data_IF_463870328447
#
_entry.id   IF_463870328447
#
_cell.length_a   1.000
_cell.length_b   1.000
_cell.length_c   1.000
_cell.angle_alpha   90.00
_cell.angle_beta   90.00
_cell.angle_gamma   90.00
#
_symmetry.space_group_name_H-M   'P 1'
#
loop_
_entity.id
_entity.type
_entity.pdbx_description
1 polymer ?
#
# COMPACT_ATOMS: atom_id res chain seq x y z
N UNK A 1 -11.77 35.65 36.52
CA UNK A 1 -11.82 34.33 35.92
C UNK A 1 -11.21 34.40 34.09
N UNK A 2 -9.82 34.66 34.07
CA UNK A 2 -8.98 34.83 33.09
C UNK A 2 -8.82 34.16 31.66
N UNK A 3 -9.67 34.75 30.76
CA UNK A 3 -10.13 33.68 29.13
C UNK A 3 -8.55 32.87 28.88
N UNK A 4 -7.80 33.06 29.30
CA UNK A 4 -6.66 32.25 29.16
C UNK A 4 -6.87 30.97 29.76
N UNK A 5 -7.29 30.40 31.16
CA UNK A 5 -7.64 29.46 31.64
C UNK A 5 -8.82 28.99 31.11
N UNK A 6 -9.41 29.21 30.49
CA UNK A 6 -10.92 28.54 29.71
C UNK A 6 -10.31 27.71 28.54
N UNK A 7 -9.61 28.58 27.66
CA UNK A 7 -8.72 28.16 26.75
C UNK A 7 -7.89 26.76 26.85
N UNK A 8 -7.04 27.20 27.85
CA UNK A 8 -6.25 26.01 28.13
C UNK A 8 -7.16 24.87 28.81
N UNK A 9 -8.24 24.78 29.67
CA UNK A 9 -9.18 23.57 30.20
C UNK A 9 -10.05 23.54 28.82
N UNK A 10 -10.20 23.79 27.64
CA UNK A 10 -11.33 23.55 26.21
C UNK A 10 -10.02 22.64 25.90
N UNK A 11 -8.42 23.23 25.41
CA UNK A 11 -7.79 22.05 24.81
C UNK A 11 -7.15 21.43 25.61
N UNK A 12 -7.50 20.55 26.77
CA UNK A 12 -7.08 19.75 27.57
C UNK A 12 -7.81 18.92 27.59
N UNK A 13 -8.87 19.14 27.70
CA UNK A 13 -10.34 18.82 27.49
C UNK A 13 -10.64 17.93 26.06
N UNK A 14 -10.51 18.40 24.89
CA UNK A 14 -10.37 17.76 23.15
C UNK A 14 -9.55 16.83 23.24
N UNK A 15 -7.91 17.72 23.71
CA UNK A 15 -6.65 16.26 23.74
C UNK A 15 -7.05 15.38 24.01
N UNK A 16 -7.82 14.91 25.71
CA UNK A 16 -8.08 13.94 26.18
C UNK A 16 -9.34 13.38 25.59
N UNK A 17 -10.10 13.68 24.82
CA UNK A 17 -11.28 12.94 24.15
C UNK A 17 -10.69 12.53 23.48
N UNK A 18 -9.89 12.61 22.39
CA UNK A 18 -9.18 11.87 21.55
C UNK A 18 -8.21 11.05 21.45
N UNK A 19 -7.81 10.20 22.76
CA UNK A 19 -6.91 9.32 23.32
C UNK A 19 -7.93 8.29 22.75
N UNK A 20 -9.35 7.95 23.24
CA UNK A 20 -9.47 6.56 22.65
C UNK A 20 -9.22 6.60 21.44
N UNK A 21 -10.11 7.66 20.27
CA UNK A 21 -10.04 7.52 19.36
C UNK A 21 -8.89 6.99 18.53
N UNK A 22 -7.91 7.72 19.08
CA UNK A 22 -6.72 7.28 18.47
C UNK A 22 -6.04 6.24 18.97
N UNK A 23 -5.98 5.54 19.99
CA UNK A 23 -5.73 4.37 20.36
C UNK A 23 -6.91 3.28 19.64
N UNK A 24 -8.09 3.59 18.87
CA UNK A 24 -8.54 2.26 18.57
C UNK A 24 -8.51 2.59 17.07
N UNK A 25 -8.39 3.78 16.35
CA UNK A 25 -7.65 3.61 15.24
C UNK A 25 -6.49 2.72 15.08
N UNK A 26 -5.23 3.48 16.00
CA UNK A 26 -4.24 2.35 16.26
C UNK A 26 -4.20 1.71 16.10
N UNK A 27 -4.91 0.45 16.97
CA UNK A 27 -5.33 -0.69 17.14
C UNK A 27 -5.78 -1.23 15.26
N UNK A 28 -6.38 -0.76 14.93
CA UNK A 28 -7.10 -0.56 13.61
C UNK A 28 -6.13 -1.18 12.83
N UNK A 29 -4.90 -0.30 13.06
CA UNK A 29 -3.72 -0.25 11.86
C UNK A 29 -2.97 -0.90 12.20
N UNK A 30 -2.98 -1.61 13.50
CA UNK A 30 -1.94 -2.61 13.76
C UNK A 30 -2.95 -4.02 13.21
N UNK A 31 -4.00 -4.27 12.91
CA UNK A 31 -5.14 -5.42 12.24
C UNK A 31 -4.31 -5.43 11.02
N UNK A 32 -4.83 -4.67 10.32
CA UNK A 32 -4.03 -4.41 9.14
C UNK A 32 -2.80 -4.47 8.60
N UNK A 33 -1.97 -3.99 9.34
CA UNK A 33 -0.30 -4.73 9.14
C UNK A 33 -0.16 -6.20 9.20
N UNK A 34 -0.68 -6.82 10.28
CA UNK A 34 -0.75 -8.14 10.30
C UNK A 34 -1.74 -8.77 8.76
N UNK A 35 -3.03 -8.44 8.71
CA UNK A 35 -3.45 -9.03 7.42
C UNK A 35 -2.60 -8.46 5.96
N UNK A 36 -1.94 -7.33 5.87
CA UNK A 36 -1.11 -6.88 4.66
C UNK A 36 -0.20 -7.38 4.83
N UNK A 37 0.93 -7.97 5.66
CA UNK A 37 1.53 -8.76 5.98
C UNK A 37 2.00 -10.38 5.19
N UNK A 38 0.59 -10.82 5.70
CA UNK A 38 0.16 -12.27 5.46
C UNK A 38 0.04 -12.18 3.42
N UNK A 39 -1.23 -11.20 3.14
CA UNK A 39 -0.99 -10.68 1.70
C UNK A 39 0.15 -10.67 1.22
N UNK A 40 1.28 -9.80 1.56
CA UNK A 40 2.53 -10.07 0.84
C UNK A 40 3.24 -10.84 0.78
N UNK A 41 3.24 -11.99 1.72
CA UNK A 41 3.87 -13.56 1.97
C UNK A 41 3.16 -13.95 0.46
N UNK A 42 2.27 -13.98 0.58
CA UNK A 42 1.55 -14.55 0.05
C UNK A 42 1.01 -14.69 -1.76
N UNK A 43 1.51 -13.32 -2.18
CA UNK A 43 1.98 -12.84 -3.03
C UNK A 43 3.47 -13.08 -3.62
N UNK A 44 4.07 -12.87 -2.47
CA UNK A 44 5.55 -13.48 -2.80
C UNK A 44 5.98 -14.80 -2.90
N UNK A 45 5.20 -15.61 -2.38
CA UNK A 45 5.45 -17.02 -2.73
C UNK A 45 4.69 -17.69 -3.93
N UNK A 46 3.88 -16.65 -4.49
CA UNK A 46 2.92 -16.85 -5.59
C UNK A 46 3.95 -16.28 -6.87
N UNK A 47 4.44 -15.92 -6.34
CA UNK A 47 5.49 -14.90 -8.20
C UNK A 47 6.73 -15.55 -8.19
N UNK A 48 6.38 -16.10 -9.78
CA UNK A 48 7.60 -16.78 -10.30
C UNK A 48 7.58 -15.94 -11.29
N UNK A 49 8.43 -15.33 -11.31
CA UNK A 49 8.92 -14.42 -12.43
C UNK A 49 9.21 -15.48 -13.60
N UNK A 50 9.35 -15.22 -15.29
CA UNK A 50 9.77 -16.44 -16.07
C UNK A 50 9.88 -15.15 -17.22
N UNK A 51 11.13 -15.21 -17.30
CA UNK A 51 11.19 -13.52 -18.54
C UNK A 51 11.36 -13.97 -19.68
N UNK A 52 11.70 -15.41 -19.39
CA UNK A 52 12.47 -16.68 -21.19
C UNK A 52 11.13 -17.02 -21.30
N UNK A 53 10.48 -17.38 -20.67
CA UNK A 53 8.60 -17.39 -21.04
C UNK A 53 7.96 -16.18 -21.83
N UNK A 54 7.91 -15.21 -20.83
CA UNK A 54 7.42 -13.76 -21.48
C UNK A 54 7.98 -13.31 -22.68
N UNK A 55 9.52 -13.12 -23.56
CA UNK A 55 9.92 -13.00 -24.60
C UNK A 55 10.01 -13.89 -25.80
N UNK A 56 9.96 -15.13 -25.18
CA UNK A 56 9.39 -16.23 -26.41
C UNK A 56 7.64 -15.76 -26.65
N UNK A 57 6.79 -15.70 -25.83
CA UNK A 57 5.24 -15.79 -26.28
C UNK A 57 5.26 -13.96 -27.03
N UNK A 58 6.44 -12.93 -26.87
CA UNK A 58 5.82 -11.73 -27.16
C UNK A 58 6.66 -12.11 -28.98
N UNK A 59 7.87 -12.74 -29.03
CA UNK A 59 8.11 -12.66 -30.02
C UNK A 59 7.19 -13.59 -30.92
N UNK A 60 6.93 -14.86 -30.72
CA UNK A 60 5.83 -15.74 -31.52
C UNK A 60 4.42 -14.91 -31.71
N UNK A 61 3.68 -14.17 -30.77
CA UNK A 61 2.69 -13.40 -31.20
C UNK A 61 3.13 -12.18 -32.41
N UNK A 62 4.11 -11.59 -31.70
CA UNK A 62 4.50 -10.37 -32.66
C UNK A 62 4.49 -10.90 -34.03
N UNK A 63 5.34 -12.53 -34.53
CA UNK A 63 5.14 -12.80 -35.71
C UNK A 63 3.85 -13.49 -36.22
N UNK A 64 3.16 -13.72 -35.30
CA UNK A 64 1.62 -13.90 -35.80
C UNK A 64 0.34 -12.72 -35.54
N UNK A 65 0.38 -11.50 -35.23
CA UNK A 65 0.21 -10.88 -35.69
C UNK A 65 0.57 -10.08 -37.40
N UNK A 66 1.51 -10.38 -37.69
CA UNK A 66 2.46 -10.47 -39.09
C UNK A 66 1.64 -11.04 -40.03
N UNK A 67 1.27 -12.35 -39.36
CA UNK A 67 0.31 -13.09 -40.24
C UNK A 67 -0.97 -13.01 -40.44
N UNK A 68 -1.41 -11.88 -39.78
CA UNK A 68 -3.00 -11.78 -39.20
C UNK A 68 -3.58 -12.28 -38.61
N UNK A 69 -3.15 -13.57 -37.93
CA UNK A 69 -3.41 -14.13 -36.98
C UNK A 69 -3.91 -14.25 -35.78
N UNK A 70 -4.78 -12.74 -35.62
CA UNK A 70 -5.11 -11.92 -33.96
C UNK A 70 -5.17 -13.24 -32.76
N UNK A 71 -6.29 -14.47 -33.35
CA UNK A 71 -6.38 -14.82 -32.93
C UNK A 71 -5.58 -15.99 -31.93
N UNK A 72 -4.23 -16.28 -32.09
CA UNK A 72 -3.47 -17.07 -32.12
C UNK A 72 -2.58 -16.60 -31.29
N UNK A 73 -2.25 -15.20 -31.87
CA UNK A 73 -1.47 -14.23 -31.31
C UNK A 73 -2.21 -13.52 -29.55
N UNK A 74 -3.18 -13.75 -29.62
CA UNK A 74 -3.90 -13.44 -28.48
C UNK A 74 -3.49 -14.90 -27.48
N UNK A 75 -4.00 -16.32 -27.77
CA UNK A 75 -3.71 -17.10 -26.99
C UNK A 75 -2.26 -17.63 -26.02
N UNK A 76 -1.21 -17.07 -27.43
CA UNK A 76 0.05 -17.43 -26.89
C UNK A 76 0.98 -15.84 -25.91
N UNK A 77 -0.06 -15.22 -26.02
CA UNK A 77 0.97 -13.72 -25.09
C UNK A 77 -0.31 -14.22 -23.51
N UNK A 78 -1.78 -14.68 -23.43
CA UNK A 78 -2.39 -15.15 -22.75
C UNK A 78 -1.13 -16.25 -21.55
N UNK A 79 -1.12 -17.05 -22.41
CA UNK A 79 0.08 -18.63 -22.17
C UNK A 79 1.39 -17.51 -21.22
N UNK A 80 1.67 -16.62 -21.42
CA UNK A 80 3.29 -16.16 -21.06
C UNK A 80 3.00 -15.29 -20.09
N UNK A 81 1.96 -15.07 -19.96
CA UNK A 81 1.89 -13.87 -18.44
C UNK A 81 2.30 -14.61 -17.21
N UNK A 82 3.20 -13.90 -16.06
CA UNK A 82 3.90 -14.67 -15.46
C UNK A 82 3.25 -14.15 -14.20
N UNK A 83 2.57 -13.30 -13.96
CA UNK A 83 1.94 -12.94 -12.67
C UNK A 83 0.26 -12.28 -13.04
N UNK A 84 -0.82 -12.45 -12.36
CA UNK A 84 -1.82 -12.26 -12.63
C UNK A 84 -2.39 -10.74 -12.83
N UNK A 85 -1.53 -9.61 -12.33
CA UNK A 85 -1.39 -8.21 -12.60
C UNK A 85 -0.84 -8.36 -14.19
N UNK A 86 -0.39 -8.99 -14.80
CA UNK A 86 0.73 -9.27 -16.23
C UNK A 86 -0.79 -9.38 -17.03
N UNK A 87 -0.92 -10.88 -16.59
CA UNK A 87 -2.61 -11.59 -17.24
C UNK A 87 -3.38 -10.67 -17.43
N UNK A 88 -3.70 -9.51 -16.76
CA UNK A 88 -4.94 -9.01 -16.56
C UNK A 88 -4.69 -7.92 -17.85
N UNK A 89 -3.55 -7.53 -17.61
CA UNK A 89 -2.67 -5.97 -18.84
C UNK A 89 -3.11 -6.90 -20.33
N UNK A 90 -2.32 -8.16 -20.50
CA UNK A 90 -2.60 -9.12 -21.56
C UNK A 90 -4.00 -9.09 -22.20
N UNK A 91 -4.66 -9.58 -21.29
CA UNK A 91 -6.29 -10.06 -21.69
C UNK A 91 -7.28 -8.49 -22.17
N UNK A 92 -6.39 -7.32 -21.52
CA UNK A 92 -6.88 -6.17 -21.69
C UNK A 92 -6.61 -5.46 -23.17
N UNK A 93 -4.99 -5.90 -23.35
CA UNK A 93 -4.09 -5.34 -24.78
C UNK A 93 -4.79 -6.60 -25.80
N UNK A 94 -4.90 -7.27 -25.52
CA UNK A 94 -5.05 -8.54 -26.81
C UNK A 94 -7.00 -8.21 -27.00
N UNK A 95 -7.76 -7.61 -26.23
CA UNK A 95 -9.42 -7.14 -26.93
C UNK A 95 -8.51 -5.79 -27.77
N UNK A 96 -8.27 -4.86 -27.70
CA UNK A 96 -7.87 -3.93 -28.68
C UNK A 96 -6.84 -4.10 -29.72
N UNK A 97 -6.50 -5.36 -29.81
CA UNK A 97 -5.55 -5.54 -31.26
C UNK A 97 -6.40 -5.45 -32.49
N UNK A 98 -7.53 -5.61 -32.36
CA UNK A 98 -8.46 -5.32 -33.51
C UNK A 98 -8.57 -3.95 -34.06
N UNK A 99 -8.23 -3.09 -33.04
CA UNK A 99 -9.03 -1.70 -33.33
C UNK A 99 -7.60 -0.70 -34.19
N UNK A 100 -8.14 0.06 -35.01
CA UNK A 100 -7.82 0.31 -35.65
C UNK A 100 -6.29 1.55 -35.50
N UNK A 101 -6.15 2.12 -33.80
CA UNK A 101 -5.42 2.90 -33.47
C UNK A 101 -4.92 2.04 -32.24
N UNK A 102 -4.49 1.08 -32.09
CA UNK A 102 -3.77 -0.43 -31.14
C UNK A 102 -3.01 0.64 -30.43
N UNK A 103 -2.23 1.20 -30.89
CA UNK A 103 -1.15 2.21 -30.54
C UNK A 103 -1.29 2.93 -29.36
N UNK A 104 -2.06 3.64 -29.34
CA UNK A 104 -2.77 4.64 -28.54
C UNK A 104 -3.61 3.81 -27.59
N UNK A 105 -4.27 2.76 -27.94
CA UNK A 105 -4.86 2.20 -26.90
C UNK A 105 -4.07 1.70 -25.87
N UNK A 106 -3.26 1.05 -26.36
CA UNK A 106 -2.15 -0.08 -25.55
C UNK A 106 -1.58 1.35 -24.86
N UNK A 107 -0.99 2.30 -25.16
CA UNK A 107 -0.59 3.80 -24.00
C UNK A 107 -1.24 3.73 -23.07
N UNK A 108 -2.85 4.18 -23.67
CA UNK A 108 -3.22 4.68 -22.76
C UNK A 108 -4.32 3.44 -20.98
N UNK A 109 -4.01 2.62 -22.38
CA UNK A 109 -4.01 0.78 -20.92
C UNK A 109 -2.92 0.98 -20.05
N UNK A 110 -1.98 0.96 -20.71
CA UNK A 110 -0.52 1.42 -20.05
C UNK A 110 -0.80 2.03 -18.41
N UNK A 111 -1.01 3.65 -18.99
CA UNK A 111 -1.42 4.45 -17.85
C UNK A 111 -2.55 4.17 -17.10
N UNK A 112 -3.15 3.21 -17.09
CA UNK A 112 -4.44 2.89 -16.68
C UNK A 112 -3.62 2.09 -15.43
N UNK A 113 -2.92 0.61 -16.18
CA UNK A 113 -2.20 0.00 -14.93
C UNK A 113 -1.45 0.61 -13.90
N UNK A 114 -0.77 1.78 -14.45
CA UNK A 114 0.55 2.25 -13.94
C UNK A 114 -0.44 3.45 -12.90
N UNK A 115 -1.62 3.81 -12.90
CA UNK A 115 -2.52 4.42 -11.97
C UNK A 115 -3.12 3.51 -10.99
N UNK A 116 -3.53 2.48 -11.13
CA UNK A 116 -4.01 1.24 -10.72
C UNK A 116 -3.14 0.81 -9.07
N UNK A 117 -2.00 0.56 -9.90
CA UNK A 117 -0.40 0.43 -9.42
C UNK A 117 -0.32 1.31 -8.17
N UNK A 118 -0.29 2.75 -8.52
CA UNK A 118 0.03 4.02 -7.65
C UNK A 118 -1.15 3.75 -6.76
N UNK A 119 -2.40 3.77 -6.75
CA UNK A 119 -3.47 3.44 -5.67
C UNK A 119 -3.51 2.75 -4.99
N UNK A 120 -3.06 1.15 -5.22
CA UNK A 120 -2.42 0.15 -4.55
C UNK A 120 -1.89 0.35 -3.53
N UNK A 121 -0.67 0.54 -3.27
CA UNK A 121 0.65 1.59 -2.83
C UNK A 121 -0.17 2.75 -1.89
N UNK A 122 -0.74 3.79 -2.33
CA UNK A 122 -1.34 5.17 -1.57
C UNK A 122 -1.69 4.42 -0.19
N UNK A 123 -2.38 3.21 0.02
CA UNK A 123 -3.05 2.88 1.51
C UNK A 123 -1.78 2.72 2.45
N UNK A 124 -0.87 1.91 2.15
CA UNK A 124 0.78 1.52 2.79
C UNK A 124 1.06 2.62 2.95
N UNK A 125 1.21 3.61 2.29
CA UNK A 125 2.27 4.75 2.26
C UNK A 125 1.41 5.84 3.30
N UNK A 126 0.30 5.80 3.11
CA UNK A 126 -0.53 6.93 4.38
C UNK A 126 -0.13 5.83 5.92
N UNK A 127 -0.78 4.92 6.08
CA UNK A 127 -0.37 3.95 7.22
C UNK A 127 1.54 3.78 7.38
N UNK A 128 2.57 4.07 6.84
CA UNK A 128 3.45 4.13 6.73
C UNK A 128 3.65 5.84 7.61
N UNK A 129 3.27 6.49 7.30
CA UNK A 129 3.53 7.76 7.86
C UNK A 129 2.74 8.14 8.66
N UNK A 130 1.00 7.80 9.65
CA UNK A 130 0.36 8.18 10.22
C UNK A 130 0.51 7.11 11.15
N UNK A 131 0.56 5.82 11.51
CA UNK A 131 1.05 4.60 11.85
C UNK A 131 2.25 5.74 13.20
N UNK A 132 3.07 6.15 13.14
CA UNK A 132 4.01 6.48 14.17
C UNK A 132 3.37 7.66 14.73
N UNK A 133 2.99 9.12 13.76
CA UNK A 133 2.50 10.11 14.25
C UNK A 133 1.23 9.55 15.49
N UNK A 134 0.50 8.80 14.87
CA UNK A 134 -1.11 8.30 16.12
C UNK A 134 -0.26 7.45 17.52
N UNK A 135 1.04 6.72 16.91
CA UNK A 135 1.49 6.51 17.88
C UNK A 135 2.15 7.23 19.22
N UNK A 136 2.68 8.57 18.59
CA UNK A 136 3.46 9.77 19.10
C UNK A 136 2.36 10.32 19.95
N UNK A 137 0.80 10.76 19.64
CA UNK A 137 -0.49 11.52 19.74
C UNK A 137 -0.57 10.58 20.94
N UNK A 138 -0.59 9.24 20.94
CA UNK A 138 -1.05 8.49 22.32
C UNK A 138 -0.10 8.44 23.64
N UNK A 139 0.98 8.89 23.12
CA UNK A 139 1.56 9.32 24.43
C UNK A 139 1.64 10.56 25.35
N UNK A 140 1.67 11.37 23.85
CA UNK A 140 1.68 13.14 24.32
C UNK A 140 0.14 13.75 25.30
N UNK A 141 -1.11 12.59 25.06
CA UNK A 141 -2.22 12.64 25.52
C UNK A 141 -2.08 12.40 26.94
N UNK A 142 -2.13 11.07 27.27
CA UNK A 142 -1.55 10.48 28.51
C UNK A 142 -0.66 11.22 28.99
N UNK A 143 0.21 12.02 29.10
CA UNK A 143 1.34 12.55 29.91
C UNK A 143 0.98 13.87 30.30
N UNK A 144 -0.01 14.26 30.41
CA UNK A 144 -0.52 15.33 30.86
C UNK A 144 -1.32 14.76 32.53
N UNK A 145 -2.54 13.70 32.21
CA UNK A 145 -3.08 13.04 33.49
C UNK A 145 -1.90 12.23 34.52
N UNK A 146 -0.63 11.96 33.80
CA UNK A 146 0.11 11.27 34.60
C UNK A 146 1.10 12.15 34.90
N UNK A 147 1.56 13.09 35.13
CA UNK A 147 2.19 14.01 35.53
C UNK A 147 1.39 15.09 36.63
N UNK A 148 0.13 15.13 36.76
CA UNK A 148 -1.11 15.51 37.66
C UNK A 148 -1.13 14.22 38.57
N UNK A 149 -0.80 13.32 38.51
CA UNK A 149 -1.18 11.50 39.53
C UNK A 149 0.16 12.09 39.99
N UNK A 150 1.48 12.51 39.25
CA UNK A 150 2.50 12.93 39.97
C UNK A 150 2.69 13.50 41.08
N UNK A 151 2.10 14.75 40.70
CA UNK A 151 2.13 15.70 42.07
C UNK A 151 1.49 15.61 43.03
N UNK A 152 0.16 14.96 42.51
CA UNK A 152 -1.15 14.02 43.42
C UNK A 152 -0.22 12.97 44.33
N UNK A 153 0.78 12.38 44.20
CA UNK A 153 1.37 11.03 44.87
C UNK A 153 0.74 9.89 44.79
N UNK A 154 -0.37 10.06 43.22
CA UNK A 154 -0.81 8.88 43.07
C UNK A 154 0.14 7.97 41.88
N UNK A 155 1.08 6.99 42.61
CA UNK A 155 2.05 6.44 41.23
C UNK A 155 1.28 5.28 40.45
N UNK A 156 -0.10 5.03 41.20
CA UNK A 156 -0.49 3.89 40.00
C UNK A 156 -1.45 4.38 38.99
N UNK A 157 -2.31 5.67 39.22
CA UNK A 157 -2.39 6.64 38.21
C UNK A 157 -1.11 6.88 37.11
N UNK A 158 -0.06 7.09 37.77
CA UNK A 158 1.15 7.59 36.81
C UNK A 158 1.55 6.16 35.98
N UNK A 159 2.01 5.31 36.48
CA UNK A 159 2.04 4.16 36.28
C UNK A 159 1.18 3.54 35.04
N UNK A 160 -0.18 3.89 34.98
CA UNK A 160 -0.99 3.04 34.39
C UNK A 160 -1.24 3.80 33.00
N UNK A 161 -1.06 5.45 33.04
CA UNK A 161 -1.00 5.99 32.16
C UNK A 161 0.43 6.46 31.34
N UNK A 162 1.33 6.02 32.16
CA UNK A 162 3.07 5.49 31.05
C UNK A 162 2.83 4.26 30.57
N UNK A 163 2.35 3.01 30.90
CA UNK A 163 1.82 1.78 29.96
C UNK A 163 1.19 1.92 29.07
N UNK A 164 0.45 2.90 28.76
CA UNK A 164 -0.42 3.26 27.78
C UNK A 164 0.26 3.95 26.99
N UNK A 165 0.94 5.03 27.05
CA UNK A 165 1.89 5.69 26.04
C UNK A 165 2.99 4.70 25.74
N UNK A 166 3.67 4.34 26.65
CA UNK A 166 4.73 3.51 25.47
C UNK A 166 4.20 2.47 24.70
N UNK A 167 3.16 1.94 25.00
CA UNK A 167 2.42 1.01 24.31
C UNK A 167 2.42 1.41 22.69
N UNK A 168 1.46 2.81 22.86
CA UNK A 168 1.15 3.82 21.59
C UNK A 168 2.17 3.67 20.70
N UNK A 169 3.42 4.38 21.44
CA UNK A 169 4.34 4.63 20.22
C UNK A 169 4.90 3.29 20.05
N UNK A 170 4.88 2.11 20.24
CA UNK A 170 5.99 0.78 20.00
C UNK A 170 5.17 0.24 19.35
N UNK A 171 3.61 -0.14 19.43
CA UNK A 171 2.22 -0.05 17.97
C UNK A 171 2.45 1.05 16.76
N UNK A 172 2.60 1.89 17.23
CA UNK A 172 2.78 2.98 16.22
C UNK A 172 3.79 3.05 14.92
N UNK A 173 4.99 2.77 15.60
CA UNK A 173 6.39 2.40 15.00
C UNK A 173 6.39 1.08 14.40
N UNK A 174 5.91 0.35 14.95
CA UNK A 174 5.69 -1.11 14.16
C UNK A 174 5.23 -1.37 13.24
N UNK A 175 3.69 -0.70 13.32
CA UNK A 175 2.61 -0.13 12.45
C UNK A 175 3.36 0.29 11.06
N UNK A 176 3.95 1.49 11.40
CA UNK A 176 4.40 2.47 10.41
C UNK A 176 5.70 1.83 9.45
N UNK A 177 6.78 1.04 10.19
CA UNK A 177 7.64 0.52 9.59
C UNK A 177 7.43 -1.04 9.11
N UNK A 178 6.70 -1.45 9.08
CA UNK A 178 5.59 -2.96 8.04
C UNK A 178 5.14 -1.61 7.25
N UNK A 179 4.15 -1.44 7.42
CA UNK A 179 3.72 -0.81 6.13
C UNK A 179 4.69 0.01 5.38
N UNK A 180 5.84 0.77 5.74
CA UNK A 180 6.96 1.03 4.89
C UNK A 180 7.56 0.10 4.21
N UNK A 181 7.97 -1.15 4.76
CA UNK A 181 8.35 -2.24 3.97
C UNK A 181 7.79 -2.76 3.26
N UNK A 182 6.29 -2.97 3.43
CA UNK A 182 5.26 -3.67 2.42
C UNK A 182 5.37 -2.60 1.03
N UNK A 183 5.80 -1.12 1.18
CA UNK A 183 5.34 0.08 0.34
C UNK A 183 7.03 -0.43 -0.62
N UNK A 184 7.68 -0.43 0.00
CA UNK A 184 9.00 -0.74 -0.65
C UNK A 184 9.26 -2.09 -1.32
N UNK A 185 9.15 -3.10 -1.17
CA UNK A 185 9.07 -4.62 -1.13
C UNK A 185 7.54 -4.32 -2.75
N UNK A 186 6.84 -4.06 -2.73
CA UNK A 186 5.68 -3.77 -3.53
C UNK A 186 5.93 -3.17 -4.54
N UNK A 187 6.41 -2.10 -4.18
CA UNK A 187 6.89 -1.13 -5.18
C UNK A 187 7.96 -1.45 -6.25
N UNK A 188 9.15 -2.34 -5.53
CA UNK A 188 10.25 -3.27 -6.86
C UNK A 188 9.66 -3.69 -7.99
N UNK A 189 8.46 -5.03 -7.60
CA UNK A 189 7.61 -5.90 -7.91
C UNK A 189 6.82 -4.89 -9.11
N UNK A 190 5.98 -3.82 -8.65
CA UNK A 190 5.34 -3.39 -9.70
C UNK A 190 6.26 -2.64 -10.65
N UNK A 191 6.61 -2.20 -9.96
CA UNK A 191 7.88 -1.10 -11.58
C UNK A 191 8.62 -2.76 -12.55
N UNK A 192 8.97 -3.47 -11.78
CA UNK A 192 9.21 -4.70 -12.81
C UNK A 192 7.81 -5.19 -13.72
N UNK A 193 6.46 -5.49 -13.07
CA UNK A 193 5.81 -5.59 -13.79
C UNK A 193 5.45 -4.96 -15.16
N UNK A 194 5.45 -3.18 -14.16
CA UNK A 194 4.99 -2.17 -15.69
C UNK A 194 6.19 -2.41 -16.89
N UNK A 195 7.76 -2.54 -16.51
CA UNK A 195 8.34 -2.82 -17.65
C UNK A 195 8.41 -3.84 -18.15
N UNK A 196 7.81 -5.11 -17.53
CA UNK A 196 7.02 -6.13 -19.10
C UNK A 196 6.36 -5.87 -19.22
N UNK A 197 4.97 -4.80 -19.05
CA UNK A 197 4.01 -4.36 -19.47
C UNK A 197 4.33 -3.60 -20.91
N UNK A 198 5.55 -2.77 -20.51
CA UNK A 198 6.26 -1.55 -21.25
C UNK A 198 6.96 -2.45 -22.58
N UNK A 199 7.44 -3.54 -22.50
CA UNK A 199 8.39 -3.86 -23.33
C UNK A 199 6.75 -5.08 -24.37
N UNK A 200 5.75 -5.63 -23.58
CA UNK A 200 4.75 -6.36 -24.59
C UNK A 200 4.25 -5.82 -25.35
N UNK A 201 4.02 -3.64 -25.08
CA UNK A 201 3.11 -2.83 -26.23
C UNK A 201 4.75 -2.75 -26.74
N UNK A 202 5.60 -2.13 -27.00
CA UNK A 202 6.61 -2.08 -27.77
C UNK A 202 6.82 -3.33 -28.69
N UNK A 203 6.90 -4.40 -28.04
CA UNK A 203 7.55 -5.46 -29.26
C UNK A 203 6.34 -5.23 -30.22
N UNK A 204 5.03 -5.48 -29.45
CA UNK A 204 3.66 -5.98 -30.41
C UNK A 204 3.03 -4.46 -31.15
N UNK A 205 3.87 -3.26 -30.85
CA UNK A 205 3.61 -1.94 -32.06
C UNK A 205 3.97 -1.99 -33.29
#
# INVERSE_FOLDING_TARGET
>A
MDASSGIIGAMFMISNSLLYPVIIILLGLVAWSLISVGQLLSEYASRSRDIAKLKAGCRDAHEHIRKQEYNKAAEVLNASGSNDLLKNFIADLVASLRESKFSVEAEKLLQDYELKITKELEKARLVAKLGPMLGLMGTLIPLGPALMGLTSGDIQQLATNMVVAFSTTVLGLLTGGIAYAIVVVKKRWYTQDLSDMEYVVEVLR
#
